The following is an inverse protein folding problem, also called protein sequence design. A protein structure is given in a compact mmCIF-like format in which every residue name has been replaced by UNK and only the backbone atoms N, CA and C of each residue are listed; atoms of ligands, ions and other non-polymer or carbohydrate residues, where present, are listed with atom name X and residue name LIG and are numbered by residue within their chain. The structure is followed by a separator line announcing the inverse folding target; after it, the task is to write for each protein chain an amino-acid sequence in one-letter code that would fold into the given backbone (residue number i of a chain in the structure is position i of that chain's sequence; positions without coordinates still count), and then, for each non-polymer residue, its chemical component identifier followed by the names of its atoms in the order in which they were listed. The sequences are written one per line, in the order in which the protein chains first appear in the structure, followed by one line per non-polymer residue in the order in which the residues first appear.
data_IF_018154832095
#
_entry.id   IF_018154832095
#
_cell.length_a   1.000
_cell.length_b   1.000
_cell.length_c   1.000
_cell.angle_alpha   90.00
_cell.angle_beta   90.00
_cell.angle_gamma   90.00
#
_symmetry.space_group_name_H-M   'P 1'
#
loop_
_entity.id
_entity.type
_entity.pdbx_description
1 polymer ?
#
# COMPACT_ATOMS: atom_id res chain seq x y z
N UNK A 1 -37.13 53.16 44.23
CA UNK A 1 -36.79 51.46 44.13
C UNK A 1 -36.83 50.13 43.13
N UNK A 2 -35.76 49.95 43.26
CA UNK A 2 -35.40 48.49 42.95
C UNK A 2 -36.11 48.29 41.38
N UNK A 3 -34.81 47.49 40.42
CA UNK A 3 -35.00 47.34 39.42
C UNK A 3 -35.69 45.64 39.25
N UNK A 4 -35.90 45.60 37.88
CA UNK A 4 -36.50 44.04 37.45
C UNK A 4 -36.44 43.86 36.01
N UNK A 5 -35.39 43.03 35.84
CA UNK A 5 -34.65 42.87 34.56
C UNK A 5 -35.90 42.15 33.60
N UNK A 6 -35.39 42.10 32.13
CA UNK A 6 -36.09 41.57 30.91
C UNK A 6 -35.02 40.41 31.04
N UNK A 7 -36.29 39.27 31.03
CA UNK A 7 -35.47 38.04 30.73
C UNK A 7 -36.21 37.79 28.83
N UNK A 8 -35.06 38.29 28.00
CA UNK A 8 -35.65 38.24 26.56
C UNK A 8 -36.36 36.78 26.47
N UNK A 9 -37.33 36.97 25.71
CA UNK A 9 -38.10 35.47 25.09
C UNK A 9 -37.21 35.04 23.82
N UNK A 10 -37.27 33.56 24.06
CA UNK A 10 -36.05 33.01 23.44
C UNK A 10 -36.69 32.72 21.51
N UNK A 11 -35.83 33.29 20.78
CA UNK A 11 -36.25 33.11 19.53
C UNK A 11 -36.33 31.21 18.56
N UNK A 12 -37.02 30.79 19.34
CA UNK A 12 -37.59 29.41 18.86
C UNK A 12 -37.93 29.58 17.34
N UNK A 13 -37.08 28.96 16.14
CA UNK A 13 -37.46 28.96 14.80
C UNK A 13 -37.77 27.64 14.58
N UNK A 14 -39.42 27.60 14.32
CA UNK A 14 -40.26 26.07 13.75
C UNK A 14 -39.47 25.11 13.06
N UNK A 15 -38.89 24.48 13.61
CA UNK A 15 -38.51 23.03 12.73
C UNK A 15 -39.82 22.03 12.14
N UNK A 16 -40.56 22.37 10.81
CA UNK A 16 -40.76 21.44 10.17
C UNK A 16 -39.80 21.79 8.39
N UNK A 17 -38.55 20.97 8.93
CA UNK A 17 -37.78 19.70 8.13
C UNK A 17 -37.05 19.14 8.59
N UNK A 18 -37.14 17.59 8.15
CA UNK A 18 -36.15 16.94 8.32
C UNK A 18 -35.22 16.63 7.51
N UNK A 19 -34.30 16.84 8.52
CA UNK A 19 -32.76 17.48 8.19
C UNK A 19 -32.28 15.97 7.26
N UNK A 20 -32.44 15.81 5.92
CA UNK A 20 -32.17 14.65 4.81
C UNK A 20 -30.40 14.66 5.18
N UNK A 21 -29.74 13.83 5.39
CA UNK A 21 -28.21 13.55 5.44
C UNK A 21 -27.25 13.97 4.02
N UNK A 22 -28.24 14.34 3.37
CA UNK A 22 -27.60 15.05 1.77
C UNK A 22 -27.89 16.55 2.08
N UNK A 23 -26.92 17.11 2.27
CA UNK A 23 -26.39 18.69 2.24
C UNK A 23 -25.25 18.47 1.40
N UNK A 24 -24.90 18.87 0.71
CA UNK A 24 -23.96 18.93 0.07
C UNK A 24 -22.96 19.88 0.46
N UNK A 25 -21.98 19.02 1.16
CA UNK A 25 -21.17 19.84 2.08
C UNK A 25 -19.83 20.93 1.60
N UNK A 26 -20.31 22.15 0.91
CA UNK A 26 -19.42 23.03 0.18
C UNK A 26 -18.23 22.98 1.03
N UNK A 27 -17.54 22.43 1.54
CA UNK A 27 -16.57 22.16 2.21
C UNK A 27 -15.80 20.78 2.12
N UNK A 28 -16.59 19.62 1.34
CA UNK A 28 -15.89 18.57 1.02
C UNK A 28 -14.99 19.51 -0.31
N UNK A 29 -13.99 19.73 0.03
CA UNK A 29 -12.57 19.72 -1.00
C UNK A 29 -12.65 18.67 -2.10
N UNK A 30 -13.14 19.57 -3.37
CA UNK A 30 -12.33 18.39 -4.15
C UNK A 30 -11.03 18.30 -3.98
N UNK A 31 -10.82 17.19 -3.62
CA UNK A 31 -9.07 16.51 -3.62
C UNK A 31 -9.11 17.03 -5.04
N UNK A 32 -8.05 18.21 -5.43
CA UNK A 32 -7.11 17.88 -6.59
C UNK A 32 -6.02 16.95 -6.18
N UNK A 33 -5.99 15.74 -7.38
CA UNK A 33 -5.43 14.48 -7.33
C UNK A 33 -3.84 14.97 -6.66
N UNK A 34 -3.56 14.14 -6.00
CA UNK A 34 -1.99 14.89 -5.64
C UNK A 34 -0.91 14.15 -6.75
N UNK A 35 -0.07 15.17 -6.99
CA UNK A 35 0.76 14.74 -8.06
C UNK A 35 2.03 14.06 -8.12
N UNK A 36 1.95 12.47 -8.42
CA UNK A 36 2.78 11.62 -7.68
C UNK A 36 3.22 10.47 -8.92
N UNK A 37 3.97 10.13 -9.04
CA UNK A 37 4.60 8.71 -10.14
C UNK A 37 5.50 7.52 -9.20
N UNK A 38 5.69 6.56 -8.86
CA UNK A 38 6.67 5.68 -8.87
C UNK A 38 6.97 4.30 -10.00
N UNK A 39 8.11 4.75 -10.72
CA UNK A 39 8.38 3.16 -11.56
C UNK A 39 9.62 2.43 -10.75
N UNK A 40 9.68 1.14 -11.22
CA UNK A 40 10.75 0.44 -10.73
C UNK A 40 10.17 -1.00 -10.53
N UNK A 41 10.76 -1.79 -8.66
CA UNK A 41 10.00 -3.40 -8.85
C UNK A 41 10.00 -2.98 -7.57
N UNK A 42 9.22 -3.52 -7.05
CA UNK A 42 8.21 -4.13 -5.70
C UNK A 42 9.02 -5.65 -5.80
N UNK A 43 9.49 -5.76 -4.28
CA UNK A 43 9.41 -7.57 -3.80
C UNK A 43 9.07 -7.86 -2.80
N UNK A 44 8.47 -8.97 -3.22
CA UNK A 44 7.42 -9.10 -1.64
C UNK A 44 7.58 -10.66 -0.91
N UNK A 45 7.81 -10.86 0.48
CA UNK A 45 7.93 -12.23 0.62
C UNK A 45 6.42 -12.48 1.90
N UNK A 46 5.80 -13.63 1.71
CA UNK A 46 5.02 -13.23 2.38
C UNK A 46 4.99 -14.93 3.57
N UNK A 47 4.24 -15.00 4.60
CA UNK A 47 4.06 -16.73 5.29
C UNK A 47 3.44 -17.39 4.12
N UNK A 48 2.71 -17.13 3.28
CA UNK A 48 1.97 -18.30 2.43
C UNK A 48 3.21 -18.79 1.66
N UNK A 49 2.31 -20.78 2.10
CA UNK A 49 3.43 -21.51 0.58
C UNK A 49 3.16 -21.16 -0.80
N UNK A 50 4.35 -21.49 -1.42
CA UNK A 50 4.54 -21.29 -2.73
C UNK A 50 2.86 -22.00 -3.72
N UNK A 51 2.81 -20.69 -4.19
CA UNK A 51 2.25 -19.75 -4.43
C UNK A 51 1.55 -18.79 -4.03
N UNK A 52 1.17 -17.73 -3.38
CA UNK A 52 0.72 -17.52 -2.60
C UNK A 52 -0.74 -17.02 -3.66
N UNK A 53 -1.63 -17.60 -2.88
CA UNK A 53 -3.56 -17.56 -3.28
C UNK A 53 -3.80 -16.03 -3.79
N UNK A 54 -3.52 -14.57 -3.24
CA UNK A 54 -3.71 -13.79 -2.60
C UNK A 54 -3.24 -12.80 -4.47
N UNK A 55 -2.64 -13.21 -5.24
CA UNK A 55 -2.43 -12.54 -6.29
C UNK A 55 -3.25 -12.85 -7.41
N UNK A 56 -3.88 -14.12 -7.67
CA UNK A 56 -5.52 -14.55 -8.32
C UNK A 56 -6.18 -14.22 -7.87
N UNK A 57 -6.80 -14.22 -6.12
CA UNK A 57 -7.66 -14.28 -5.67
C UNK A 57 -7.93 -12.56 -5.56
N UNK A 58 -7.08 -11.29 -6.01
CA UNK A 58 -7.00 -10.57 -5.16
C UNK A 58 -7.60 -10.38 -3.73
N UNK A 59 -6.83 -11.17 -3.13
CA UNK A 59 -7.02 -11.52 -1.36
C UNK A 59 -8.25 -11.78 -1.22
N UNK A 60 -9.03 -11.99 -2.32
CA UNK A 60 -10.30 -13.04 -1.43
C UNK A 60 -10.23 -14.20 -0.57
N UNK A 61 -8.99 -15.09 -1.20
CA UNK A 61 -8.63 -16.13 -1.14
C UNK A 61 -8.20 -16.44 0.35
N UNK A 62 -8.10 -17.11 1.70
CA UNK A 62 -7.95 -17.34 2.94
C UNK A 62 -5.83 -17.53 2.48
N UNK A 63 -5.41 -16.69 3.31
CA UNK A 63 -3.47 -17.27 3.22
C UNK A 63 -3.55 -18.42 3.78
N UNK A 64 -2.53 -19.12 3.44
CA UNK A 64 -2.20 -20.64 3.92
C UNK A 64 -1.71 -20.81 5.01
N UNK A 65 -1.56 -19.86 5.46
CA UNK A 65 -1.33 -20.02 7.06
C UNK A 65 -2.06 -19.35 8.26
N UNK A 66 -3.70 -19.17 7.57
CA UNK A 66 -4.58 -18.45 7.98
C UNK A 66 -4.16 -16.93 8.31
N UNK A 67 -3.64 -16.09 8.29
CA UNK A 67 -2.76 -14.89 8.57
C UNK A 67 -1.73 -14.55 7.24
N UNK A 68 -1.77 -13.67 7.06
CA UNK A 68 -0.69 -13.10 5.84
C UNK A 68 0.56 -12.06 6.88
N UNK A 69 1.59 -12.41 7.06
CA UNK A 69 2.98 -11.75 7.57
C UNK A 69 3.87 -11.46 6.08
N UNK A 70 4.13 -10.43 6.48
CA UNK A 70 4.71 -10.12 4.82
C UNK A 70 5.88 -8.80 5.13
N UNK A 71 6.84 -8.77 4.64
CA UNK A 71 7.91 -8.09 4.33
C UNK A 71 7.67 -7.19 2.69
N UNK A 72 7.32 -5.98 2.66
CA UNK A 72 7.98 -5.79 1.00
C UNK A 72 8.86 -4.33 0.89
N UNK A 73 9.90 -4.85 -0.26
CA UNK A 73 10.98 -3.35 -0.85
C UNK A 73 10.61 -3.18 -1.90
N UNK A 74 10.57 -1.99 -1.75
CA UNK A 74 10.30 -1.13 -3.48
C UNK A 74 11.26 -0.05 -3.91
N UNK A 75 11.93 -0.56 -4.67
CA UNK A 75 12.59 -0.30 -5.73
C UNK A 75 12.02 1.21 -6.67
N UNK A 76 12.74 2.49 -5.98
CA UNK A 76 12.00 3.46 -7.00
C UNK A 76 13.12 3.88 -7.99
N UNK A 77 13.19 3.17 -9.37
CA UNK A 77 13.92 3.52 -10.22
C UNK A 77 13.50 5.23 -10.68
N UNK A 78 12.50 5.37 -11.21
CA UNK A 78 11.65 7.30 -11.42
C UNK A 78 10.74 7.24 -10.51
N UNK A 79 10.75 8.47 -10.16
CA UNK A 79 9.29 9.18 -9.43
C UNK A 79 9.67 10.34 -8.90
N UNK A 80 8.33 11.00 -8.79
CA UNK A 80 8.44 11.73 -7.97
C UNK A 80 6.74 12.09 -7.08
N UNK A 81 7.38 13.25 -6.48
CA UNK A 81 6.31 13.88 -5.59
C UNK A 81 5.97 15.30 -5.40
N UNK A 82 4.74 15.88 -5.97
CA UNK A 82 4.50 17.60 -6.18
C UNK A 82 6.02 17.83 -6.47
N UNK A 83 6.44 17.42 -7.14
CA UNK A 83 8.11 18.01 -7.89
C UNK A 83 9.21 17.84 -7.55
N UNK A 84 9.06 17.13 -6.08
CA UNK A 84 10.48 17.01 -5.18
C UNK A 84 10.71 14.92 -6.27
N UNK A 85 11.89 14.53 -6.53
CA UNK A 85 12.88 13.63 -7.10
C UNK A 85 12.45 12.59 -5.64
N UNK A 86 12.05 11.34 -6.16
CA UNK A 86 12.24 10.18 -5.34
C UNK A 86 13.34 9.15 -6.09
N UNK A 87 13.67 9.10 -7.20
CA UNK A 87 14.83 8.25 -7.77
C UNK A 87 16.00 8.05 -6.98
N UNK A 88 15.77 6.68 -7.31
CA UNK A 88 16.98 5.94 -6.62
C UNK A 88 16.73 5.29 -4.97
N UNK A 89 15.40 6.07 -4.07
CA UNK A 89 15.19 5.73 -3.13
C UNK A 89 14.59 4.17 -2.92
N UNK A 90 14.94 3.83 -2.06
CA UNK A 90 14.29 2.46 -1.49
C UNK A 90 13.34 2.79 -0.86
N UNK A 91 12.09 1.80 -0.30
CA UNK A 91 11.40 1.97 0.81
C UNK A 91 10.79 0.80 1.03
N UNK A 92 10.55 -0.05 2.27
CA UNK A 92 10.63 -1.18 3.35
C UNK A 92 9.38 -1.20 4.04
N UNK A 93 8.32 -2.33 4.20
CA UNK A 93 7.25 -1.98 4.52
C UNK A 93 7.02 -3.60 5.06
N UNK A 94 6.95 -3.65 6.35
CA UNK A 94 6.06 -4.38 7.30
C UNK A 94 4.65 -4.99 7.26
N UNK A 95 4.07 -6.06 6.87
CA UNK A 95 2.66 -5.82 6.64
C UNK A 95 2.19 -7.17 7.68
N UNK A 96 1.19 -6.69 8.22
CA UNK A 96 0.35 -7.87 9.51
C UNK A 96 -0.84 -7.88 8.88
N UNK A 97 -1.71 -9.19 8.78
CA UNK A 97 -2.98 -8.98 8.30
C UNK A 97 -3.28 -10.51 9.43
N UNK A 98 -4.41 -10.25 9.61
CA UNK A 98 -4.63 -11.52 10.46
C UNK A 98 -5.32 -12.26 9.74
N UNK A 99 -5.96 -11.93 8.45
CA UNK A 99 -6.71 -13.12 7.79
C UNK A 99 -6.91 -13.12 6.07
N UNK A 100 -8.04 -12.74 5.65
CA UNK A 100 -7.88 -12.48 3.57
C UNK A 100 -7.42 -11.16 3.95
N UNK A 101 -6.80 -10.59 2.53
CA UNK A 101 -5.73 -9.34 2.35
C UNK A 101 -6.90 -8.15 1.95
N UNK A 102 -7.77 -8.92 1.06
CA UNK A 102 -9.39 -8.09 0.68
C UNK A 102 -10.00 -7.68 1.99
N UNK A 103 -10.23 -8.44 3.01
CA UNK A 103 -10.94 -7.94 4.82
C UNK A 103 -10.42 -6.82 5.15
N UNK A 104 -8.75 -6.33 5.01
CA UNK A 104 -8.11 -5.53 6.13
C UNK A 104 -8.03 -5.64 6.95
N UNK A 105 -7.90 -4.64 7.94
CA UNK A 105 -7.40 -4.52 9.82
C UNK A 105 -5.73 -5.00 9.17
N UNK A 106 -5.24 -4.41 7.83
CA UNK A 106 -3.55 -4.66 7.88
C UNK A 106 -2.86 -3.24 9.00
N UNK A 107 -2.18 -3.83 10.00
CA UNK A 107 -0.82 -2.90 10.79
C UNK A 107 0.12 -3.18 9.91
N UNK A 108 0.73 -1.90 9.27
CA UNK A 108 1.87 -1.36 8.48
C UNK A 108 3.39 -0.62 9.27
N UNK A 109 4.26 -0.91 9.54
CA UNK A 109 5.68 -0.20 9.44
C UNK A 109 6.33 0.02 7.91
N UNK A 110 6.52 1.32 7.57
CA UNK A 110 7.14 1.94 6.68
C UNK A 110 8.45 2.32 7.31
N UNK A 111 9.58 2.00 6.10
CA UNK A 111 10.77 2.31 6.31
C UNK A 111 11.46 2.69 5.33
N UNK A 112 11.78 4.24 5.48
CA UNK A 112 11.99 4.76 3.92
C UNK A 112 13.62 5.27 4.33
N UNK A 113 14.01 5.30 3.04
CA UNK A 113 15.99 5.49 2.67
C UNK A 113 16.07 6.76 3.44
N UNK A 114 17.18 6.58 4.29
CA UNK A 114 17.83 7.63 5.27
C UNK A 114 17.86 8.88 4.17
N UNK A 115 18.29 8.67 3.02
CA UNK A 115 19.06 9.11 1.89
C UNK A 115 17.35 10.26 1.47
N UNK A 116 16.75 10.03 1.62
CA UNK A 116 15.60 10.75 1.46
C UNK A 116 15.03 12.44 2.38
N UNK A 117 15.38 13.27 1.58
CA UNK A 117 14.87 14.75 1.98
C UNK A 117 13.60 14.83 3.02
N UNK A 118 13.43 16.11 3.41
CA UNK A 118 12.42 15.78 4.20
C UNK A 118 11.12 15.92 3.50
N UNK A 119 10.95 16.42 2.28
CA UNK A 119 9.58 16.48 1.63
C UNK A 119 9.64 15.21 0.91
N UNK A 120 10.67 14.09 0.40
CA UNK A 120 10.66 12.98 -0.42
C UNK A 120 9.92 11.89 0.73
N UNK A 121 10.33 11.96 1.95
CA UNK A 121 9.55 11.38 3.47
C UNK A 121 8.55 11.43 3.52
N UNK A 122 7.78 12.77 3.54
CA UNK A 122 6.84 12.77 3.91
C UNK A 122 5.87 12.58 2.83
N UNK A 123 6.10 12.98 1.48
CA UNK A 123 5.48 12.19 0.35
C UNK A 123 5.45 11.16 -0.05
N UNK A 124 6.12 10.14 0.36
CA UNK A 124 6.38 8.49 0.52
C UNK A 124 5.42 8.46 1.06
N UNK A 125 5.43 9.18 2.75
CA UNK A 125 4.46 8.38 3.72
C UNK A 125 2.90 8.90 2.97
N UNK A 126 2.76 9.71 2.51
CA UNK A 126 1.57 10.30 2.48
C UNK A 126 0.91 8.98 1.09
N UNK A 127 1.63 8.60 -0.05
CA UNK A 127 1.62 7.38 -1.18
C UNK A 127 1.45 6.04 -0.38
N UNK A 128 2.58 5.63 0.25
CA UNK A 128 1.97 4.56 0.96
C UNK A 128 1.08 4.04 2.04
N UNK A 129 0.32 5.43 2.72
CA UNK A 129 -0.71 5.55 3.75
C UNK A 129 -2.15 5.78 2.54
N UNK A 130 -1.84 5.89 1.51
CA UNK A 130 -2.85 6.22 0.24
C UNK A 130 -3.08 7.40 0.61
N UNK A 131 -2.86 8.19 1.49
CA UNK A 131 -3.91 9.07 1.52
C UNK A 131 -3.69 10.60 0.01
N UNK A 132 -2.28 9.97 -0.73
CA UNK A 132 -1.76 10.29 -1.68
C UNK A 132 -3.04 9.98 -3.41
N UNK A 133 -3.94 9.29 -2.86
CA UNK A 133 -4.23 8.45 -3.45
C UNK A 133 -4.27 8.00 -4.81
N UNK A 134 -4.75 7.64 -6.17
CA UNK A 134 -4.53 6.95 -7.07
C UNK A 134 -3.75 5.30 -6.83
N UNK A 135 -2.64 5.33 -7.42
CA UNK A 135 -2.84 3.52 -7.61
C UNK A 135 -2.82 3.08 -6.18
N UNK A 136 -2.26 3.61 -4.91
CA UNK A 136 -2.08 3.20 -3.60
C UNK A 136 -3.37 3.70 -2.50
N UNK A 137 -4.25 4.20 -3.02
CA UNK A 137 -5.82 4.63 -2.30
C UNK A 137 -6.53 3.54 -1.78
N UNK A 138 -6.46 2.68 -2.40
CA UNK A 138 -7.10 1.38 -1.58
C UNK A 138 -6.55 1.23 -0.03
N UNK A 139 -5.70 2.13 0.04
CA UNK A 139 -4.38 1.14 1.30
C UNK A 139 -5.50 2.49 2.77
N UNK A 140 -6.07 3.06 2.23
CA UNK A 140 -6.77 4.08 3.10
C UNK A 140 -8.19 3.36 3.60
N UNK A 141 -8.71 1.64 2.91
CA UNK A 141 -9.76 0.98 3.39
C UNK A 141 -9.19 0.02 4.27
N UNK A 142 -7.74 -0.85 3.66
CA UNK A 142 -6.99 -1.86 4.09
C UNK A 142 -6.68 -1.49 4.99
N UNK A 143 -5.52 -0.48 5.42
CA UNK A 143 -4.98 -0.05 6.36
C UNK A 143 -5.81 0.48 7.59
N UNK A 144 -5.98 -0.62 8.70
CA UNK A 144 -6.10 0.18 9.95
C UNK A 144 -5.44 0.53 10.73
N UNK A 145 -4.27 0.66 10.78
CA UNK A 145 -3.13 0.79 11.65
C UNK A 145 -1.63 1.06 11.03
N UNK A 146 -0.99 2.00 11.17
CA UNK A 146 0.32 2.30 10.96
C UNK A 146 0.93 2.35 12.27
N UNK A 147 1.92 1.06 12.78
CA UNK A 147 2.77 0.98 13.99
C UNK A 147 3.69 1.53 14.16
N UNK A 148 4.44 2.07 12.74
CA UNK A 148 5.34 3.10 12.73
C UNK A 148 5.76 3.66 11.45
N UNK A 149 6.54 4.60 10.99
CA UNK A 149 7.22 5.08 9.94
C UNK A 149 8.14 6.00 10.22
N UNK A 150 9.40 5.19 9.94
CA UNK A 150 10.86 5.56 10.34
C UNK A 150 11.79 5.93 9.14
N UNK A 151 12.59 7.14 9.14
CA UNK A 151 14.15 6.20 8.29
C UNK A 151 14.80 5.76 8.90
N UNK A 152 15.45 4.76 7.67
CA UNK A 152 16.84 3.90 8.33
C UNK A 152 17.40 3.50 6.88
N UNK A 153 18.80 3.32 7.04
CA UNK A 153 19.12 2.26 5.57
C UNK A 153 18.48 1.35 5.11
N UNK A 154 17.82 1.59 3.91
CA UNK A 154 17.18 0.81 3.06
C UNK A 154 17.84 0.34 1.94
N UNK A 155 18.58 -0.67 2.08
CA UNK A 155 19.77 -1.31 0.99
C UNK A 155 18.76 -2.73 0.24
N UNK A 156 18.55 -2.26 -1.01
CA UNK A 156 17.68 -3.28 -1.71
C UNK A 156 18.98 -3.72 -2.88
N UNK A 157 19.47 -5.28 -3.66
CA UNK A 157 20.33 -5.55 -4.59
C UNK A 157 19.31 -6.53 -5.07
N UNK A 158 19.45 -6.01 -6.78
CA UNK A 158 19.43 -6.71 -7.82
C UNK A 158 20.33 -7.48 -8.44
N UNK A 159 20.60 -8.98 -8.51
CA UNK A 159 21.30 -9.65 -9.22
C UNK A 159 20.57 -10.80 -10.01
N UNK A 160 20.80 -10.55 -11.39
CA UNK A 160 20.01 -11.42 -11.67
C UNK A 160 18.67 -11.95 -11.29
N UNK A 161 18.55 -13.06 -11.22
CA UNK A 161 17.10 -13.78 -10.63
C UNK A 161 17.03 -13.61 -9.19
N UNK A 162 17.84 -12.90 -8.37
CA UNK A 162 17.72 -12.45 -6.77
C UNK A 162 17.68 -11.22 -6.25
N UNK A 163 17.21 -11.05 -5.55
CA UNK A 163 16.66 -9.68 -4.55
C UNK A 163 17.15 -9.63 -3.31
N UNK A 164 17.80 -8.88 -2.47
CA UNK A 164 18.15 -9.17 -1.22
C UNK A 164 17.57 -7.65 -0.54
N UNK A 165 16.84 -7.78 0.42
CA UNK A 165 16.64 -6.54 0.98
C UNK A 165 17.64 -6.54 2.43
N UNK A 166 17.64 -5.62 2.84
CA UNK A 166 18.58 -5.18 4.29
C UNK A 166 18.20 -3.94 5.20
N UNK A 167 17.16 -4.06 6.07
CA UNK A 167 17.11 -3.13 6.75
C UNK A 167 17.90 -3.19 8.35
N UNK A 168 18.76 -2.78 8.35
CA UNK A 168 19.76 -2.89 9.44
C UNK A 168 19.79 -4.26 10.26
N UNK A 169 18.92 -4.66 11.28
CA UNK A 169 18.62 -5.69 11.83
C UNK A 169 17.06 -5.89 12.13
N UNK A 170 16.50 -4.85 11.43
CA UNK A 170 14.90 -5.06 11.44
C UNK A 170 14.58 -5.77 10.07
N UNK A 171 14.65 -5.94 9.33
CA UNK A 171 14.54 -6.84 8.33
C UNK A 171 15.72 -7.37 7.18
N UNK A 172 15.47 -8.64 7.13
CA UNK A 172 16.67 -9.55 6.61
C UNK A 172 16.03 -10.27 5.37
N UNK A 173 15.90 -10.30 3.99
CA UNK A 173 14.86 -10.63 3.30
C UNK A 173 15.53 -11.04 1.94
N UNK A 174 15.89 -12.18 1.13
CA UNK A 174 16.38 -12.80 0.37
C UNK A 174 15.28 -13.27 -0.81
N UNK A 175 15.02 -12.65 -2.25
CA UNK A 175 13.75 -13.96 -2.69
C UNK A 175 14.89 -13.90 -4.21
N UNK A 176 14.24 -15.27 -4.61
CA UNK A 176 14.78 -16.31 -6.14
C UNK A 176 13.94 -15.88 -6.66
N UNK A 177 13.86 -15.80 -8.17
CA UNK A 177 12.78 -15.99 -9.14
C UNK A 177 12.63 -18.12 -9.56
N UNK A 178 11.97 -18.23 -9.59
CA UNK A 178 11.20 -19.40 -9.88
C UNK A 178 11.68 -19.45 -11.65
N UNK A 179 12.31 -20.31 -11.94
CA UNK A 179 12.77 -20.75 -13.60
C UNK A 179 11.17 -21.45 -13.65
N UNK A 180 10.78 -20.72 -14.86
CA UNK A 180 9.92 -21.46 -16.22
C UNK A 180 10.63 -22.51 -16.87
N UNK A 181 10.07 -23.52 -17.83
CA UNK A 181 10.58 -24.78 -18.66
C UNK A 181 11.85 -24.50 -19.25
N UNK A 182 12.21 -23.49 -19.83
CA UNK A 182 13.21 -23.57 -20.45
C UNK A 182 14.87 -22.91 -19.72
N UNK A 183 14.34 -23.01 -18.12
CA UNK A 183 15.27 -22.49 -17.19
C UNK A 183 16.15 -20.95 -17.54
N UNK A 184 15.78 -20.24 -18.62
CA UNK A 184 16.22 -18.47 -18.92
C UNK A 184 15.25 -17.81 -18.36
N UNK A 185 13.79 -18.18 -18.50
CA UNK A 185 12.72 -17.24 -18.64
C UNK A 185 11.86 -17.52 -16.72
N UNK A 186 11.37 -16.47 -16.11
CA UNK A 186 11.07 -16.98 -14.84
C UNK A 186 9.49 -17.20 -15.06
N UNK A 187 8.86 -18.14 -14.14
CA UNK A 187 7.44 -18.06 -13.88
C UNK A 187 6.57 -16.96 -13.69
N UNK A 188 6.10 -16.33 -14.61
CA UNK A 188 5.26 -15.05 -14.54
C UNK A 188 3.61 -14.86 -14.77
N UNK A 189 3.09 -14.82 -13.94
CA UNK A 189 1.44 -14.29 -14.22
C UNK A 189 1.28 -13.09 -14.70
N UNK A 190 0.65 -13.32 -15.99
CA UNK A 190 0.32 -12.13 -16.86
C UNK A 190 -1.10 -11.44 -16.38
N UNK A 191 -1.24 -10.37 -16.96
CA UNK A 191 -2.31 -9.41 -17.30
C UNK A 191 -3.52 -9.94 -15.92
N UNK A 192 -3.00 -9.21 -14.46
CA UNK A 192 -3.58 -9.53 -13.51
C UNK A 192 -4.66 -8.85 -13.44
N UNK A 193 -5.51 -8.69 -12.32
CA UNK A 193 -5.97 -7.13 -12.02
C UNK A 193 -5.14 -6.64 -10.70
N UNK A 194 -4.18 -7.09 -9.92
CA UNK A 194 -3.31 -7.48 -8.58
C UNK A 194 -3.27 -5.59 -8.75
N UNK A 195 -3.04 -5.01 -7.60
CA UNK A 195 -2.63 -3.71 -7.60
C UNK A 195 -1.40 -3.12 -7.43
N UNK A 196 -0.38 -4.44 -7.21
CA UNK A 196 1.16 -4.06 -7.44
C UNK A 196 1.07 -4.28 -8.79
N UNK A 197 0.47 -4.86 -10.05
CA UNK A 197 1.13 -4.75 -11.28
C UNK A 197 0.47 -5.65 -12.02
N UNK A 198 0.06 -5.48 -13.44
CA UNK A 198 -0.19 -6.61 -14.24
C UNK A 198 0.28 -7.81 -14.39
N UNK A 199 1.72 -7.82 -14.23
CA UNK A 199 2.73 -8.70 -14.34
C UNK A 199 3.31 -9.29 -13.02
N UNK A 200 3.25 -10.45 -12.48
CA UNK A 200 4.17 -11.02 -11.25
C UNK A 200 4.57 -12.56 -11.56
N UNK A 201 5.80 -11.76 -10.78
CA UNK A 201 6.81 -12.70 -11.80
C UNK A 201 6.82 -13.76 -9.80
N UNK A 202 6.90 -14.88 -10.09
CA UNK A 202 6.68 -15.99 -8.94
C UNK A 202 8.26 -16.28 -8.62
N UNK A 203 8.37 -16.09 -6.98
CA UNK A 203 9.62 -16.31 -6.30
C UNK A 203 9.56 -17.13 -5.26
N UNK A 204 10.58 -17.38 -4.77
CA UNK A 204 10.89 -17.89 -3.18
C UNK A 204 11.27 -17.09 -2.58
N UNK A 205 10.94 -17.05 -1.01
CA UNK A 205 11.74 -16.19 -0.24
C UNK A 205 13.17 -17.51 0.35
N UNK A 206 14.27 -17.18 -0.08
CA UNK A 206 15.05 -17.76 0.69
C UNK A 206 15.98 -17.76 1.84
N UNK A 207 15.87 -16.27 2.20
CA UNK A 207 15.61 -16.19 3.32
C UNK A 207 14.56 -14.99 3.76
N UNK A 208 14.03 -14.76 4.90
CA UNK A 208 13.14 -13.99 5.55
C UNK A 208 12.52 -13.48 6.95
N UNK A 209 13.44 -12.79 7.38
CA UNK A 209 14.20 -12.53 9.34
C UNK A 209 12.96 -10.94 8.90
N UNK A 210 11.90 -10.93 10.30
CA UNK A 210 11.27 -9.37 10.43
C UNK A 210 11.52 -9.60 12.09
N UNK A 211 12.40 -8.41 12.69
CA UNK A 211 12.37 -8.47 13.96
C UNK A 211 11.89 -6.86 14.48
N UNK A 212 10.90 -6.59 14.44
CA UNK A 212 10.80 -4.99 15.03
C UNK A 212 9.06 -5.15 15.14
N UNK A 213 9.18 -3.85 15.75
CA UNK A 213 7.63 -3.63 16.75
C UNK A 213 6.65 -4.95 17.10
N UNK A 214 7.64 -5.53 18.32
CA UNK A 214 7.17 -6.67 18.88
C UNK A 214 6.87 -7.83 18.13
N UNK A 215 7.52 -7.67 16.89
CA UNK A 215 7.09 -9.26 15.83
C UNK A 215 8.63 -9.62 15.88
N UNK A 216 8.63 -11.28 15.72
CA UNK A 216 9.59 -11.79 15.43
C UNK A 216 9.35 -13.22 14.99
N UNK A 217 9.15 -12.60 13.17
CA UNK A 217 9.03 -13.89 11.99
C UNK A 217 9.89 -14.53 11.83
N UNK A 218 9.69 -15.69 11.18
CA UNK A 218 10.70 -16.68 10.33
C UNK A 218 9.74 -16.95 9.44
N UNK A 219 9.74 -17.10 7.82
CA UNK A 219 8.80 -17.48 7.14
C UNK A 219 9.96 -17.81 5.58
N UNK A 220 11.44 -18.52 5.71
CA UNK A 220 12.02 -18.91 5.23
C UNK A 220 10.87 -19.97 4.20
N UNK A 221 11.65 -20.10 2.69
CA UNK A 221 11.02 -20.86 1.91
C UNK A 221 9.75 -20.45 1.21
N UNK A 222 9.08 -19.60 1.96
CA UNK A 222 7.69 -18.83 1.92
C UNK A 222 8.08 -18.09 0.60
N UNK A 223 6.00 -18.57 -0.16
CA UNK A 223 5.87 -17.14 -1.10
C UNK A 223 6.27 -15.88 -1.51
N UNK A 224 7.14 -15.90 -2.51
CA UNK A 224 7.86 -14.27 -3.09
C UNK A 224 6.94 -14.16 -3.86
N UNK A 225 7.30 -12.89 -4.35
CA UNK A 225 6.85 -12.05 -6.04
C UNK A 225 7.92 -11.00 -6.20
N UNK A 226 7.82 -10.84 -7.43
CA UNK A 226 8.81 -9.81 -8.10
C UNK A 226 7.89 -9.20 -8.96
N UNK A 227 7.66 -7.66 -8.78
CA UNK A 227 6.64 -6.95 -9.48
C UNK A 227 6.72 -6.05 -9.85
N UNK A 228 7.35 -5.43 -11.45
CA UNK A 228 7.34 -4.10 -11.94
C UNK A 228 6.41 -3.69 -11.73
N UNK A 229 6.52 -2.49 -10.97
CA UNK A 229 5.59 -1.42 -10.66
C UNK A 229 5.26 -0.02 -11.55
N UNK A 230 4.43 0.60 -12.07
CA UNK A 230 4.14 1.71 -12.33
C UNK A 230 3.14 2.52 -11.95
N UNK A 231 3.34 2.86 -10.48
CA UNK A 231 2.30 3.06 -9.77
C UNK A 231 1.97 5.23 -10.02
N UNK A 232 0.87 5.55 -9.87
CA UNK A 232 0.39 6.99 -9.86
C UNK A 232 -0.63 7.44 -9.22
N UNK A 233 -0.51 8.82 -9.16
CA UNK A 233 -1.34 9.82 -8.32
C UNK A 233 -2.46 9.81 -9.77
N UNK A 234 -3.47 9.79 -9.70
CA UNK A 234 -4.63 10.40 -10.63
C UNK A 234 -4.60 11.37 -10.90
N UNK A 235 -3.94 12.07 -12.04
CA UNK A 235 -4.38 13.44 -12.35
C UNK A 235 -5.78 13.79 -12.55
N UNK A 236 -6.11 12.74 -13.37
CA UNK A 236 -7.81 12.92 -12.95
C UNK A 236 -8.61 11.50 -13.22
N UNK A 237 -9.25 10.22 -12.79
CA UNK A 237 -9.96 9.68 -13.08
C UNK A 237 -10.93 10.18 -13.40
N UNK A 238 -11.58 10.35 -14.78
CA UNK A 238 -12.60 10.29 -15.10
C UNK A 238 -13.06 9.43 -15.12
N UNK A 239 -14.25 8.74 -14.40
CA UNK A 239 -15.60 7.72 -14.02
C UNK A 239 -16.21 7.97 -15.21
N UNK A 240 -15.27 6.57 -16.28
CA UNK A 240 -16.35 6.17 -17.57
C UNK A 240 -17.13 5.33 -16.87
N UNK A 241 -18.71 6.06 -17.39
CA UNK A 241 -20.05 5.84 -16.78
C UNK A 241 -20.18 4.44 -17.90
N UNK A 242 -19.14 4.04 -18.51
CA UNK A 242 -19.46 3.02 -19.35
C UNK A 242 -19.45 1.47 -18.70
N UNK A 243 -18.48 1.82 -17.87
CA UNK A 243 -18.37 0.49 -16.96
C UNK A 243 -18.99 -0.37 -16.42
N UNK A 244 -20.45 0.54 -15.58
CA UNK A 244 -21.36 0.16 -15.43
C UNK A 244 -22.05 -1.11 -16.03
N UNK A 245 -21.79 -1.34 -17.66
CA UNK A 245 -22.54 -2.43 -18.28
C UNK A 245 -22.14 -3.40 -18.27
N UNK A 246 -20.74 -4.01 -17.80
CA UNK A 246 -20.03 -4.74 -17.68
C UNK A 246 -20.10 -5.83 -16.41
N UNK A 247 -20.95 -5.33 -15.62
CA UNK A 247 -21.21 -6.42 -14.34
C UNK A 247 -22.64 -6.96 -13.68
N UNK A 248 -23.59 -6.62 -15.13
CA UNK A 248 -24.93 -7.09 -14.86
C UNK A 248 -25.22 -8.66 -16.36
N UNK A 249 -24.51 -8.88 -16.53
CA UNK A 249 -24.93 -9.88 -17.49
C UNK A 249 -24.01 -11.42 -16.58
#
# INVERSE_FOLDING_TARGET
MAAKADSGKSDRISTKSKISAKLDNPMRRKATPTDWSIKGELILNCSCTVFCPCVVSLGAHPPTEGHCHAWMGIIIDEGHYEGEDLSGLNVGLLVDIPGRMAEGNWKVAAYVDDRASGKAYNGLLQIFSGQAGGTTGLFTMLVSEIIGAERAPVVIERDGTFRRIMIERKIQGEVEMLTGKNNEEPVIVRNTKYWMGPDVIVAKGNKSRVRDYGRVWDFDGMSAEICPIDWKGERSFKYDKNLKKIVQR
#
